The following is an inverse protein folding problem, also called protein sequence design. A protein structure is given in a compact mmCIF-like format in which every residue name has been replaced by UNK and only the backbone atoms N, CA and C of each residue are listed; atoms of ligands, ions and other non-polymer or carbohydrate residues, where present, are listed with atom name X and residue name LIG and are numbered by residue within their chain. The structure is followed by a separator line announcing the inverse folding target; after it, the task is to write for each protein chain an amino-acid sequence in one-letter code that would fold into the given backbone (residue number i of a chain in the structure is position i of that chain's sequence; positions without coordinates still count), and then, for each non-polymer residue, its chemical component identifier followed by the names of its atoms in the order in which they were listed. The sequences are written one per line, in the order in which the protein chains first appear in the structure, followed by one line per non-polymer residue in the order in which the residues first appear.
data_IF_657769763663
#
_entry.id   IF_657769763663
#
_cell.length_a   1.000
_cell.length_b   1.000
_cell.length_c   1.000
_cell.angle_alpha   90.00
_cell.angle_beta   90.00
_cell.angle_gamma   90.00
#
_symmetry.space_group_name_H-M   'P 1'
#
loop_
_entity.id
_entity.type
_entity.pdbx_description
1 polymer ?
#
# COMPACT_ATOMS: atom_id res chain seq x y z
N UNK A 1 8.51 -13.52 2.68
CA UNK A 1 7.20 -14.19 1.96
C UNK A 1 6.40 -13.07 2.83
N UNK A 2 5.49 -12.50 1.89
CA UNK A 2 4.46 -11.83 2.34
C UNK A 2 2.74 -11.90 2.63
N UNK A 3 2.63 -12.33 3.44
CA UNK A 3 0.70 -12.50 3.61
C UNK A 3 -0.06 -11.91 2.56
N UNK A 4 0.05 -10.47 2.67
CA UNK A 4 -0.41 -9.24 2.03
C UNK A 4 0.19 -8.88 0.53
N UNK A 5 -0.48 -9.22 -0.21
CA UNK A 5 0.35 -7.85 -1.42
C UNK A 5 -0.90 -6.69 -1.66
N UNK A 6 -0.46 -5.24 -1.39
CA UNK A 6 -1.46 -4.05 -1.80
C UNK A 6 -0.90 -3.78 -3.30
N UNK A 7 -1.33 -3.49 -4.36
CA UNK A 7 -1.07 -3.04 -5.66
C UNK A 7 -2.00 -1.41 -5.57
N UNK A 8 -1.12 -0.17 -5.35
CA UNK A 8 -1.71 1.11 -5.58
C UNK A 8 -1.48 1.91 -4.39
N UNK A 9 -0.83 3.23 -4.15
CA UNK A 9 -0.62 4.63 -4.08
C UNK A 9 -1.86 5.64 -3.25
N UNK A 10 -3.19 4.96 -4.00
CA UNK A 10 -3.72 5.77 -3.35
C UNK A 10 -4.41 5.59 -1.85
N UNK A 11 -5.52 6.81 -1.15
CA UNK A 11 -5.86 6.48 0.34
C UNK A 11 -6.60 4.80 0.86
N UNK A 12 -6.99 4.15 -0.42
CA UNK A 12 -7.60 2.53 0.01
C UNK A 12 -6.17 1.93 0.26
N UNK A 13 -5.50 1.88 -0.68
CA UNK A 13 -4.09 1.34 -0.99
C UNK A 13 -3.12 1.03 0.65
N UNK A 14 -3.53 2.51 1.41
CA UNK A 14 -2.38 2.90 2.38
C UNK A 14 -3.19 2.62 3.61
N UNK A 15 -4.66 2.99 3.63
CA UNK A 15 -5.69 2.18 4.32
C UNK A 15 -5.84 0.71 4.74
N UNK A 16 -5.60 -0.02 3.95
CA UNK A 16 -5.56 -1.84 3.69
C UNK A 16 -3.72 -1.72 4.27
N UNK A 17 -2.89 -1.13 3.77
CA UNK A 17 -1.70 -1.45 4.70
C UNK A 17 -1.75 -1.33 6.06
N UNK A 18 -2.26 -0.29 6.53
CA UNK A 18 -2.26 0.15 8.29
C UNK A 18 -3.12 -1.26 8.79
N UNK A 19 -4.42 -1.50 8.31
CA UNK A 19 -4.78 -2.92 8.60
C UNK A 19 -4.43 -3.88 8.40
N UNK A 20 -3.67 -4.33 7.36
CA UNK A 20 -2.50 -5.09 7.66
C UNK A 20 -1.81 -5.55 8.37
N UNK A 21 -1.11 -4.37 8.50
CA UNK A 21 -0.07 -4.53 9.59
C UNK A 21 -0.26 -3.90 10.91
N UNK A 22 -1.53 -3.86 11.37
CA UNK A 22 -2.30 -4.08 12.98
C UNK A 22 -2.96 -5.48 13.16
N UNK A 23 -3.33 -6.52 11.89
CA UNK A 23 -3.37 -7.48 11.98
C UNK A 23 -2.04 -8.53 11.83
N UNK A 24 -0.85 -7.85 12.02
CA UNK A 24 0.64 -8.37 12.27
C UNK A 24 0.76 -9.24 11.06
N UNK A 25 0.22 -9.09 9.87
CA UNK A 25 0.36 -9.55 8.27
C UNK A 25 1.93 -9.04 7.80
N UNK A 26 2.40 -9.57 7.17
CA UNK A 26 3.53 -9.18 6.53
C UNK A 26 2.91 -8.44 5.13
N UNK A 27 3.07 -7.33 5.12
CA UNK A 27 2.48 -6.94 3.89
C UNK A 27 3.46 -6.25 3.01
N UNK A 28 3.30 -6.11 1.99
CA UNK A 28 4.12 -5.49 0.46
C UNK A 28 2.97 -4.83 0.03
N UNK A 29 3.42 -3.25 0.04
CA UNK A 29 3.07 -1.96 -0.90
C UNK A 29 4.14 -1.57 -1.88
N UNK A 30 3.30 -1.86 -3.67
CA UNK A 30 3.54 -1.77 -4.29
C UNK A 30 3.00 -0.37 -4.68
N UNK A 31 3.57 0.62 -4.97
CA UNK A 31 3.03 1.92 -5.24
C UNK A 31 3.49 2.36 -6.92
N UNK A 32 2.36 2.83 -7.87
CA UNK A 32 2.67 3.42 -9.07
C UNK A 32 3.71 4.86 -9.03
N UNK A 33 4.26 4.45 -10.04
CA UNK A 33 5.02 5.99 -10.17
C UNK A 33 4.11 7.51 -9.58
N UNK A 34 4.76 8.22 -8.92
CA UNK A 34 4.48 9.35 -8.28
C UNK A 34 4.16 10.15 -9.77
N UNK A 35 3.46 10.62 -10.66
CA UNK A 35 3.38 11.84 -11.66
C UNK A 35 3.56 12.72 -10.77
N UNK A 36 4.40 13.51 -10.64
CA UNK A 36 4.68 15.04 -10.14
C UNK A 36 3.97 15.61 -11.36
N UNK A 37 3.01 15.52 -12.02
CA UNK A 37 2.08 16.68 -12.44
C UNK A 37 1.54 17.47 -11.67
N UNK A 38 2.75 18.40 -10.84
CA UNK A 38 2.35 19.75 -10.20
C UNK A 38 1.03 20.75 -10.96
N UNK A 39 -0.16 20.57 -10.95
CA UNK A 39 -1.04 21.42 -11.14
C UNK A 39 -2.31 21.26 -10.01
#
# INVERSE_FOLDING_TARGET
MYDVIIIGSGPAGYTAAIYTSRAFLKTLVIAGPHLAVGW
#
